data_IF_259677828847
#
_entry.id   IF_259677828847
#
_cell.length_a   1.000
_cell.length_b   1.000
_cell.length_c   1.000
_cell.angle_alpha   90.00
_cell.angle_beta   90.00
_cell.angle_gamma   90.00
#
_symmetry.space_group_name_H-M   'P 1'
#
loop_
_entity.id
_entity.type
_entity.pdbx_description
1 polymer ?
#
# COMPACT_ATOMS: atom_id res chain seq x y z
N UNK A 1 9.00 -10.06 -8.07
CA UNK A 1 8.51 -8.62 -7.71
C UNK A 1 7.27 -9.38 -6.87
N UNK A 2 7.42 -9.85 -5.18
CA UNK A 2 6.20 -10.94 -5.06
C UNK A 2 5.35 -9.36 -4.01
N UNK A 3 4.10 -9.29 -4.84
CA UNK A 3 3.48 -8.34 -4.51
C UNK A 3 2.55 -9.24 -3.12
N UNK A 4 2.04 -8.62 -1.91
CA UNK A 4 1.47 -9.66 -0.68
C UNK A 4 0.79 -8.11 -0.63
N UNK A 5 -1.00 -8.47 -1.12
CA UNK A 5 -1.92 -7.55 -0.74
C UNK A 5 -2.05 -7.89 0.70
N UNK A 6 -2.54 -7.30 1.61
CA UNK A 6 -3.25 -7.35 3.15
C UNK A 6 -4.52 -6.81 2.72
N UNK A 7 -5.80 -7.17 2.21
CA UNK A 7 -6.91 -7.11 2.18
C UNK A 7 -7.68 -6.88 3.47
N UNK A 8 -7.92 -5.92 3.93
CA UNK A 8 -8.93 -6.01 5.61
C UNK A 8 -10.32 -5.27 5.00
N UNK A 9 -10.72 -6.51 5.01
CA UNK A 9 -12.08 -6.00 4.35
C UNK A 9 -13.55 -6.14 5.36
N UNK A 10 -13.13 -4.38 5.93
CA UNK A 10 -14.51 -4.09 6.92
C UNK A 10 -15.80 -3.42 5.75
N UNK A 11 -16.97 -3.99 5.84
CA UNK A 11 -18.22 -3.77 4.87
C UNK A 11 -18.50 -2.67 5.00
N UNK A 12 -18.77 -1.58 4.35
CA UNK A 12 -19.29 -0.71 4.23
C UNK A 12 -18.86 0.14 3.00
N UNK A 13 -17.29 1.26 2.85
CA UNK A 13 -16.76 1.76 1.99
C UNK A 13 -15.45 0.80 1.93
N UNK A 14 -14.83 0.22 1.09
CA UNK A 14 -13.51 -1.12 1.04
C UNK A 14 -12.62 -0.02 0.84
N UNK A 15 -12.30 0.76 1.79
CA UNK A 15 -10.64 0.76 2.22
C UNK A 15 -9.73 0.19 2.51
N UNK A 16 -8.59 -0.21 1.84
CA UNK A 16 -7.75 -1.01 1.76
C UNK A 16 -6.21 -0.13 1.76
N UNK A 17 -5.30 -0.93 2.19
CA UNK A 17 -4.38 0.21 2.59
C UNK A 17 -3.11 -1.21 2.01
N UNK A 18 -2.50 -0.55 0.88
CA UNK A 18 -1.20 -1.84 0.07
C UNK A 18 0.12 -1.12 0.13
N UNK A 19 0.66 -1.68 0.90
CA UNK A 19 2.16 -1.66 0.95
C UNK A 19 3.44 -2.39 0.35
N UNK A 20 3.87 -1.60 -0.92
CA UNK A 20 4.83 -2.31 -1.95
C UNK A 20 6.32 -1.87 -1.13
N UNK A 21 7.17 -3.26 -1.43
CA UNK A 21 8.48 -2.93 -1.06
C UNK A 21 9.18 -2.87 -2.11
N UNK A 22 9.98 -1.90 -2.59
CA UNK A 22 11.04 -2.11 -3.52
C UNK A 22 12.59 -2.25 -3.08
N UNK A 23 12.83 -3.53 -2.86
CA UNK A 23 14.19 -3.96 -1.88
C UNK A 23 14.99 -3.59 -3.06
N UNK A 24 15.23 -3.19 -4.52
CA UNK A 24 16.44 -2.19 -4.99
C UNK A 24 16.37 -1.14 -4.66
N UNK A 25 15.66 -0.52 -4.32
CA UNK A 25 15.73 0.98 -3.83
C UNK A 25 15.81 1.41 -2.30
N UNK A 26 15.21 0.52 -1.48
CA UNK A 26 15.09 0.52 -0.21
C UNK A 26 13.85 1.32 0.03
N UNK A 27 12.88 1.55 -0.64
CA UNK A 27 11.66 2.55 -0.82
C UNK A 27 10.63 1.60 -0.53
N UNK A 28 10.26 2.28 0.51
CA UNK A 28 8.30 1.45 0.75
C UNK A 28 7.17 2.55 -0.03
N UNK A 29 6.48 1.85 -0.84
CA UNK A 29 5.09 2.34 -1.21
C UNK A 29 4.16 2.32 -0.70
N UNK A 30 3.17 3.13 0.33
CA UNK A 30 2.52 2.82 0.88
C UNK A 30 0.72 3.50 0.20
N UNK A 31 -0.10 2.94 -0.03
CA UNK A 31 -1.64 3.08 -1.54
C UNK A 31 -2.02 2.93 0.07
N UNK A 32 -3.31 4.10 -0.11
CA UNK A 32 -4.83 4.18 0.43
C UNK A 32 -5.52 3.96 -0.58
N UNK A 33 -6.92 3.14 -0.76
CA UNK A 33 -7.70 2.45 -2.00
C UNK A 33 -8.43 2.65 -1.09
N UNK A 34 -9.73 3.65 -1.83
CA UNK A 34 -11.15 3.65 -1.64
C UNK A 34 -11.97 3.17 -2.74
N UNK A 35 -12.86 2.87 -2.95
CA UNK A 35 -13.74 2.17 -4.17
C UNK A 35 -12.92 1.78 -5.22
N UNK A 36 -11.66 1.20 -5.27
CA UNK A 36 -10.76 1.11 -6.53
C UNK A 36 -9.92 2.03 -6.76
N UNK A 37 -9.69 3.07 -6.04
CA UNK A 37 -9.26 4.37 -6.36
C UNK A 37 -8.25 5.01 -5.30
N UNK A 38 -6.79 4.99 -5.86
CA UNK A 38 -6.00 5.37 -5.14
C UNK A 38 -6.32 6.73 -4.52
N UNK A 39 -6.51 6.95 -3.36
CA UNK A 39 -6.80 8.26 -2.70
C UNK A 39 -5.85 9.12 -1.91
N UNK A 40 -4.82 8.33 -1.60
CA UNK A 40 -3.37 8.67 -0.77
C UNK A 40 -2.25 7.44 -1.54
N UNK A 41 -1.34 8.41 -1.84
CA UNK A 41 0.02 7.44 -1.98
C UNK A 41 1.27 8.24 -1.10
N UNK A 42 1.85 7.18 -0.07
CA UNK A 42 2.84 7.85 1.01
C UNK A 42 4.04 7.18 0.11
N UNK A 43 5.56 7.68 0.19
CA UNK A 43 6.59 7.19 0.27
C UNK A 43 7.52 7.16 1.43
N UNK A 44 8.04 6.08 1.59
CA UNK A 44 8.72 5.85 3.40
C UNK A 44 10.32 5.50 2.48
N UNK A 45 11.21 6.20 2.82
CA UNK A 45 12.37 5.29 2.98
C UNK A 45 12.51 4.71 4.23
N UNK A 46 13.56 3.20 3.75
CA UNK A 46 13.28 1.94 4.62
C UNK A 46 14.37 2.90 5.59
N UNK A 47 14.28 3.15 6.52
CA UNK A 47 15.91 3.01 7.46
C UNK A 47 16.25 2.17 7.62
N UNK A 48 17.66 1.67 6.47
CA UNK A 48 18.97 0.96 6.96
C UNK A 48 19.36 0.98 7.76
#
# INVERSE_FOLDING_TARGET
>A
MEQRYAANANNGEKAYTVKNYCVNTNRTYIYEIRNGEIVNERKVHGEG
#
